data_IF_355470695046
#
_entry.id   IF_355470695046
#
_cell.length_a   1.000
_cell.length_b   1.000
_cell.length_c   1.000
_cell.angle_alpha   90.00
_cell.angle_beta   90.00
_cell.angle_gamma   90.00
#
_symmetry.space_group_name_H-M   'P 1'
#
loop_
_entity.id
_entity.type
_entity.pdbx_description
1 polymer ?
#
# COMPACT_ATOMS: atom_id res chain seq x y z
N UNK A 1 11.02 -10.14 -5.55
CA UNK A 1 10.15 -9.90 -6.66
C UNK A 1 10.68 -8.86 -7.17
N UNK A 2 11.05 -8.18 -8.60
CA UNK A 2 11.25 -6.55 -8.80
C UNK A 2 10.25 -6.18 -9.34
N UNK A 3 9.92 -4.90 -9.55
CA UNK A 3 8.85 -4.27 -10.85
C UNK A 3 10.02 -4.03 -12.12
N UNK A 4 9.38 -4.51 -13.65
CA UNK A 4 10.09 -4.38 -14.68
C UNK A 4 11.15 -2.91 -15.05
N UNK A 5 12.17 -2.49 -15.12
CA UNK A 5 12.55 -1.33 -14.66
C UNK A 5 11.96 -0.19 -15.99
N UNK A 6 11.58 -0.75 -17.30
CA UNK A 6 10.96 -0.56 -18.49
C UNK A 6 9.82 0.72 -17.73
N UNK A 7 8.66 -0.24 -17.02
CA UNK A 7 7.72 0.34 -16.13
C UNK A 7 8.07 1.64 -15.74
N UNK A 8 9.60 1.70 -14.16
CA UNK A 8 9.72 2.80 -13.63
C UNK A 8 10.41 3.61 -14.76
N UNK A 9 11.20 3.65 -15.46
CA UNK A 9 11.86 4.35 -16.37
C UNK A 9 10.28 5.01 -17.17
N UNK A 10 9.35 4.47 -17.25
CA UNK A 10 8.35 5.35 -18.34
C UNK A 10 8.25 6.25 -17.49
N UNK A 11 8.22 6.37 -15.97
CA UNK A 11 6.98 7.08 -15.46
C UNK A 11 7.41 8.34 -15.39
N UNK A 12 6.88 9.65 -15.12
CA UNK A 12 7.29 10.98 -14.62
C UNK A 12 8.57 10.75 -13.93
N UNK A 13 9.68 11.94 -14.01
CA UNK A 13 10.78 12.55 -13.09
C UNK A 13 10.08 11.84 -11.80
N UNK A 14 8.94 12.61 -11.03
CA UNK A 14 8.53 13.11 -9.81
C UNK A 14 8.41 11.22 -9.51
N UNK A 15 7.79 10.72 -9.61
CA UNK A 15 7.55 9.12 -9.59
C UNK A 15 8.64 7.97 -9.67
N UNK A 16 9.20 8.34 -10.81
CA UNK A 16 10.25 7.21 -11.02
C UNK A 16 11.37 8.00 -9.45
N UNK A 17 11.61 8.89 -9.56
CA UNK A 17 12.59 9.31 -8.15
C UNK A 17 11.93 8.91 -7.22
N UNK A 18 10.87 9.28 -6.91
CA UNK A 18 10.85 8.19 -5.34
C UNK A 18 10.21 7.33 -5.19
N UNK A 19 9.92 6.35 -6.18
CA UNK A 19 9.95 5.38 -6.33
C UNK A 19 10.98 4.53 -6.23
N UNK A 20 12.39 5.05 -6.60
CA UNK A 20 13.60 3.90 -6.13
C UNK A 20 14.09 4.50 -5.19
N UNK A 21 13.90 5.89 -4.82
CA UNK A 21 14.29 6.12 -3.29
C UNK A 21 13.59 5.17 -2.24
N UNK A 22 12.33 4.95 -2.47
CA UNK A 22 11.33 4.61 -1.44
C UNK A 22 11.93 2.88 -1.70
N UNK A 23 11.59 2.22 -2.57
CA UNK A 23 12.01 0.83 -3.41
C UNK A 23 13.30 0.53 -2.58
N UNK A 24 14.75 1.35 -2.67
CA UNK A 24 16.07 1.07 -2.32
C UNK A 24 15.86 1.09 -0.59
N UNK A 25 15.00 2.22 -0.56
CA UNK A 25 15.39 2.76 1.41
C UNK A 25 14.58 1.19 2.17
N UNK A 26 12.93 0.91 1.72
CA UNK A 26 12.52 -0.30 1.89
C UNK A 26 13.38 -1.90 1.92
N UNK A 27 14.32 -1.85 1.03
CA UNK A 27 14.85 -3.15 1.04
C UNK A 27 16.29 -2.97 1.92
N UNK A 28 16.54 -2.20 2.53
CA UNK A 28 17.49 -2.28 3.09
C UNK A 28 17.29 -1.50 4.11
N UNK A 29 16.34 -0.91 4.65
CA UNK A 29 16.22 -0.57 6.34
C UNK A 29 14.94 -1.03 7.13
N UNK A 30 13.59 -1.46 6.13
CA UNK A 30 12.66 -2.04 6.43
C UNK A 30 12.36 -3.38 6.91
N UNK A 31 12.23 -3.76 7.86
CA UNK A 31 11.62 -5.04 8.33
C UNK A 31 10.41 -5.67 8.51
N UNK A 32 9.85 -6.96 8.03
CA UNK A 32 8.80 -6.78 7.90
C UNK A 32 8.65 -8.19 8.80
N UNK A 33 7.72 -8.37 9.76
CA UNK A 33 7.21 -8.95 10.31
C UNK A 33 7.42 -10.92 10.02
N UNK A 34 6.16 -10.60 8.56
CA UNK A 34 6.47 -12.08 7.64
C UNK A 34 7.13 -11.84 6.78
N UNK A 35 8.68 -12.07 6.69
CA UNK A 35 9.60 -11.76 5.60
C UNK A 35 9.37 -12.80 4.83
N UNK A 36 8.99 -14.20 4.81
CA UNK A 36 8.55 -15.58 3.80
C UNK A 36 7.56 -15.13 2.87
N UNK A 37 6.56 -14.32 3.60
CA UNK A 37 4.80 -13.80 3.08
C UNK A 37 5.09 -13.68 1.68
N UNK A 38 4.88 -14.86 0.63
CA UNK A 38 4.28 -14.30 -0.43
C UNK A 38 3.18 -13.78 -0.97
N UNK A 39 2.31 -12.80 -0.02
CA UNK A 39 1.77 -12.01 -0.16
C UNK A 39 1.69 -10.78 0.02
N UNK A 40 1.81 -10.64 1.64
CA UNK A 40 2.05 -9.76 2.22
C UNK A 40 3.19 -8.79 2.16
N UNK A 41 4.38 -9.31 1.63
CA UNK A 41 6.02 -9.38 1.99
C UNK A 41 6.00 -7.71 0.81
N UNK A 42 7.50 -7.77 0.98
CA UNK A 42 8.00 -6.38 0.29
C UNK A 42 7.19 -6.18 -0.99
N UNK A 43 7.18 -7.20 -2.01
CA UNK A 43 6.53 -7.39 -3.26
C UNK A 43 5.09 -6.20 -3.06
N UNK A 44 4.26 -6.52 -2.45
CA UNK A 44 3.45 -6.18 -2.30
C UNK A 44 3.81 -5.20 -2.43
N UNK A 45 4.26 -4.42 -1.38
CA UNK A 45 4.45 -2.60 -1.25
C UNK A 45 5.12 -1.95 -1.95
N UNK A 46 5.99 -2.54 -2.75
CA UNK A 46 6.47 -2.18 -3.96
C UNK A 46 5.52 -1.48 -4.99
N UNK A 47 4.56 -2.42 -5.14
CA UNK A 47 3.51 -2.21 -6.33
C UNK A 47 2.55 -1.10 -5.42
N UNK A 48 1.99 -1.22 -4.44
CA UNK A 48 1.57 -0.37 -3.47
C UNK A 48 2.01 1.37 -4.08
N UNK A 49 3.26 1.23 -3.71
CA UNK A 49 4.11 2.15 -3.65
C UNK A 49 4.09 2.82 -5.06
N UNK A 50 3.88 2.32 -6.14
CA UNK A 50 4.21 2.88 -7.39
C UNK A 50 2.92 3.10 -7.77
N UNK A 51 1.92 2.53 -7.37
CA UNK A 51 0.48 3.13 -7.73
C UNK A 51 -0.01 4.22 -6.84
N UNK A 52 0.59 4.48 -5.59
CA UNK A 52 0.37 5.73 -4.59
C UNK A 52 0.41 6.93 -5.05
N UNK A 53 2.05 6.91 -5.88
CA UNK A 53 2.75 7.47 -6.25
C UNK A 53 2.24 8.27 -8.08
N UNK A 54 1.67 7.32 -8.87
CA UNK A 54 0.82 7.47 -9.96
C UNK A 54 -0.34 8.46 -9.73
N UNK A 55 -1.35 7.54 -8.40
CA UNK A 55 -2.34 8.52 -8.72
C UNK A 55 -2.30 10.08 -8.08
N UNK A 56 -1.59 9.94 -7.12
CA UNK A 56 -0.85 11.19 -6.66
C UNK A 56 -0.22 12.01 -7.50
N UNK A 57 0.21 12.06 -8.51
CA UNK A 57 0.97 12.57 -9.72
C UNK A 57 -0.13 13.04 -10.54
N UNK A 58 -1.05 12.29 -10.52
CA UNK A 58 -2.01 12.70 -11.88
C UNK A 58 -2.95 13.44 -10.89
N UNK A 59 -3.50 13.12 -9.56
CA UNK A 59 -4.35 13.91 -8.78
C UNK A 59 -3.71 15.48 -8.99
N UNK A 60 -2.92 15.02 -7.69
CA UNK A 60 -2.19 16.82 -6.98
C UNK A 60 -0.94 17.32 -7.87
N UNK A 61 -0.83 17.04 -8.77
CA UNK A 61 0.24 17.21 -9.29
C UNK A 61 1.97 16.94 -9.17
N UNK A 62 2.88 17.65 -9.09
CA UNK A 62 3.73 17.41 -8.24
C UNK A 62 3.68 17.61 -6.71
N UNK A 63 3.23 17.55 -6.39
CA UNK A 63 3.07 17.82 -4.76
C UNK A 63 3.96 16.62 -3.92
N UNK A 64 5.36 17.00 -3.63
CA UNK A 64 6.13 16.57 -2.79
C UNK A 64 5.38 16.30 -1.66
N UNK A 65 5.20 16.85 -0.63
CA UNK A 65 4.81 16.67 0.47
C UNK A 65 3.42 15.56 0.29
N UNK A 66 2.48 15.41 -0.38
CA UNK A 66 1.97 14.14 -0.89
C UNK A 66 2.56 12.71 -0.90
N UNK A 67 3.36 12.73 -2.18
CA UNK A 67 4.33 11.67 -2.72
C UNK A 67 5.27 11.07 -1.09
N UNK A 68 5.45 12.01 -0.74
CA UNK A 68 6.20 11.94 0.63
C UNK A 68 5.32 10.84 1.64
N UNK A 69 4.29 11.30 1.81
CA UNK A 69 3.32 10.81 2.89
C UNK A 69 2.40 9.35 2.75
N UNK A 70 2.78 9.44 0.82
CA UNK A 70 2.26 8.26 0.33
C UNK A 70 3.60 6.98 0.76
N UNK A 71 4.25 7.86 0.38
CA UNK A 71 5.60 6.35 0.21
C UNK A 71 5.66 6.09 1.81
N UNK A 72 5.58 6.93 2.87
CA UNK A 72 5.84 6.53 4.16
C UNK A 72 4.31 5.56 4.05
N UNK A 73 3.54 5.86 3.80
CA UNK A 73 1.97 4.82 4.17
C UNK A 73 2.75 3.70 3.45
N UNK A 74 2.68 3.40 1.88
CA UNK A 74 3.21 2.30 1.44
C UNK A 74 4.57 1.75 1.42
N UNK A 75 5.25 2.21 2.10
CA UNK A 75 6.43 1.29 2.94
C UNK A 75 5.78 0.64 4.19
N UNK A 76 5.23 1.43 4.97
CA UNK A 76 5.10 0.99 5.95
C UNK A 76 3.88 0.05 6.61
N UNK A 77 2.98 0.14 5.93
CA UNK A 77 1.38 -0.15 6.29
C UNK A 77 1.58 -1.95 6.88
N UNK A 78 2.08 -2.34 5.84
CA UNK A 78 2.01 -4.38 6.12
C UNK A 78 3.23 -5.02 6.88
N UNK A 79 3.88 -3.94 7.39
CA UNK A 79 5.60 -4.55 8.14
C UNK A 79 4.86 -5.51 9.29
N UNK A 80 3.83 -5.08 10.15
CA UNK A 80 3.62 -5.73 11.11
C UNK A 80 2.63 -6.56 11.11
N UNK A 81 2.07 -7.16 10.20
CA UNK A 81 1.10 -8.34 10.17
C UNK A 81 1.74 -9.44 10.93
N UNK A 82 1.07 -10.23 11.31
CA UNK A 82 0.70 -11.60 12.32
C UNK A 82 0.55 -12.45 11.49
N UNK A 83 -0.34 -12.91 10.60
CA UNK A 83 -1.06 -13.27 9.47
C UNK A 83 -1.02 -12.91 8.55
N UNK A 84 -1.02 -13.90 7.24
CA UNK A 84 -1.14 -13.52 5.88
C UNK A 84 -2.91 -13.66 5.48
N UNK A 85 -3.73 -14.03 6.56
CA UNK A 85 -5.35 -13.71 6.38
C UNK A 85 -6.00 -12.76 6.46
N UNK A 86 -6.54 -13.14 8.04
CA UNK A 86 -7.36 -11.98 8.23
C UNK A 86 -6.76 -11.10 9.73
N UNK A 87 -6.03 -10.34 9.49
CA UNK A 87 -5.56 -9.27 10.54
C UNK A 87 -5.60 -7.87 10.96
N UNK A 88 -7.11 -7.71 11.11
CA UNK A 88 -7.53 -6.59 11.28
C UNK A 88 -6.82 -5.69 12.85
N UNK A 89 -6.49 -4.49 12.08
CA UNK A 89 -5.83 -3.67 13.58
C UNK A 89 -4.00 -4.23 13.14
N UNK A 90 -3.64 -4.39 11.87
CA UNK A 90 -1.87 -4.82 11.90
C UNK A 90 -1.44 -2.98 10.83
N UNK A 91 -2.23 -2.13 10.46
CA UNK A 91 -2.23 -0.41 10.35
C UNK A 91 -1.91 0.10 11.61
N UNK A 92 -2.44 0.08 12.60
CA UNK A 92 -2.05 0.23 13.87
C UNK A 92 -0.33 -0.20 14.23
N UNK A 93 -0.65 -1.57 14.27
CA UNK A 93 0.46 -2.13 14.54
C UNK A 93 1.99 -1.15 13.73
N UNK A 94 1.93 -1.44 12.55
CA UNK A 94 2.36 -0.53 11.27
C UNK A 94 3.28 0.95 11.86
N UNK A 95 1.75 1.32 11.99
CA UNK A 95 1.84 2.68 12.32
C UNK A 95 2.85 3.04 14.02
N UNK A 96 2.97 2.24 14.79
CA UNK A 96 3.98 2.29 16.17
C UNK A 96 5.03 2.12 15.59
N UNK A 97 5.16 0.91 14.84
CA UNK A 97 6.66 0.63 14.21
C UNK A 97 7.62 2.10 13.31
N UNK A 98 6.33 2.15 12.41
CA UNK A 98 7.23 3.41 11.77
C UNK A 98 7.25 4.65 12.61
N UNK A 99 6.56 4.91 13.53
CA UNK A 99 6.61 6.03 14.50
C UNK A 99 8.25 5.93 15.42
N UNK A 100 8.67 4.57 15.70
CA UNK A 100 10.08 4.37 16.58
C UNK A 100 11.08 4.41 15.47
N UNK A 101 10.37 3.75 14.23
CA UNK A 101 11.56 3.91 13.01
C UNK A 101 12.25 5.69 12.74
N UNK A 102 10.75 6.26 13.02
CA UNK A 102 11.35 7.88 12.54
C UNK A 102 12.21 8.80 13.37
N UNK A 103 11.97 8.03 14.85
CA UNK A 103 12.46 8.94 15.71
C UNK A 103 14.09 8.19 16.45
N UNK A 104 14.45 6.96 15.48
CA UNK A 104 15.33 5.88 15.82
C UNK A 104 16.39 6.51 14.48
N UNK A 105 15.89 6.26 13.32
CA UNK A 105 15.94 6.62 12.28
C UNK A 105 16.63 7.97 11.52
N UNK A 106 16.43 7.89 10.01
CA UNK A 106 17.20 9.16 9.33
C UNK A 106 15.52 10.29 8.33
N UNK A 107 14.83 9.32 8.76
CA UNK A 107 13.11 9.90 8.00
C UNK A 107 12.45 10.84 8.89
N UNK A 108 12.07 11.96 8.56
CA UNK A 108 11.11 12.74 9.36
C UNK A 108 9.99 12.04 9.58
N UNK A 109 9.08 12.13 10.74
CA UNK A 109 7.77 11.90 10.96
C UNK A 109 6.79 12.60 10.17
N UNK A 110 5.87 11.73 9.65
CA UNK A 110 4.55 12.75 9.40
C UNK A 110 3.31 11.82 10.11
N UNK A 111 2.84 12.82 10.88
CA UNK A 111 1.32 12.43 11.60
C UNK A 111 0.41 11.85 10.74
N UNK A 112 0.15 12.55 9.51
CA UNK A 112 -0.88 12.25 8.35
C UNK A 112 -0.05 10.74 8.28
N UNK A 113 1.01 10.59 7.84
CA UNK A 113 1.10 9.46 7.14
C UNK A 113 0.87 7.87 7.86
N UNK A 114 1.10 8.65 9.14
CA UNK A 114 1.21 7.35 10.64
C UNK A 114 -0.43 7.45 10.35
N UNK A 115 -1.61 8.05 10.55
CA UNK A 115 -2.82 7.65 11.05
C UNK A 115 -3.24 7.25 9.60
N UNK A 116 -3.16 7.59 8.00
CA UNK A 116 -3.31 6.64 7.25
C UNK A 116 -2.91 5.33 6.71
N UNK A 117 -2.07 4.84 7.44
CA UNK A 117 -1.63 3.65 7.57
C UNK A 117 -2.43 3.12 8.55
N UNK A 118 -2.20 3.93 9.84
CA UNK A 118 -3.10 3.19 11.09
C UNK A 118 -4.66 2.61 10.77
N UNK A 119 -5.45 3.54 10.13
CA UNK A 119 -6.75 2.63 9.46
C UNK A 119 -7.13 2.39 7.94
N UNK A 120 -6.21 1.92 7.35
CA UNK A 120 -6.35 1.43 6.34
C UNK A 120 -6.57 0.02 6.25
N UNK A 121 -6.42 -0.48 7.28
CA UNK A 121 -7.37 -1.88 7.25
C UNK A 121 -8.72 -2.00 7.90
N UNK A 122 -9.00 -0.89 8.77
CA UNK A 122 -10.62 -0.09 8.40
C UNK A 122 -11.54 -0.13 8.06
N UNK A 123 -12.63 0.26 7.83
CA UNK A 123 -13.70 1.07 7.50
C UNK A 123 -13.58 1.95 7.15
N UNK A 124 -13.80 2.49 5.95
CA UNK A 124 -13.62 3.61 5.50
C UNK A 124 -14.49 5.18 6.24
N UNK A 125 -15.23 4.83 7.04
CA UNK A 125 -15.74 5.96 7.94
C UNK A 125 -15.09 5.85 8.81
N UNK A 126 -14.78 5.16 9.88
CA UNK A 126 -13.99 4.79 10.67
C UNK A 126 -12.45 5.57 10.62
N UNK A 127 -11.96 5.69 8.93
CA UNK A 127 -10.85 6.10 9.06
C UNK A 127 -10.95 7.91 8.92
N UNK A 128 -11.58 7.81 7.97
CA UNK A 128 -12.22 9.45 7.92
C UNK A 128 -12.73 10.06 9.17
N UNK A 129 -13.29 9.61 9.81
CA UNK A 129 -13.54 10.03 10.69
C UNK A 129 -12.39 10.78 12.16
N UNK A 130 -11.52 9.79 11.80
CA UNK A 130 -10.37 9.56 12.67
C UNK A 130 -8.92 10.63 12.15
N UNK A 131 -8.74 10.61 10.89
CA UNK A 131 -8.50 11.13 10.27
C UNK A 131 -8.65 12.86 10.48
N UNK A 132 -9.91 13.17 10.56
CA UNK A 132 -10.25 14.44 10.69
C UNK A 132 -10.28 15.05 12.06
N UNK A 133 -10.59 14.24 12.73
CA UNK A 133 -9.91 14.35 14.61
C UNK A 133 -8.69 14.50 14.53
N UNK A 134 -7.84 13.82 14.29
CA UNK A 134 -6.47 13.66 14.45
C UNK A 134 -5.31 14.57 13.75
N UNK A 135 -5.92 15.08 12.57
CA UNK A 135 -4.95 16.09 11.86
C UNK A 135 -6.01 17.51 11.04
N UNK A 136 -7.09 17.97 12.14
CA UNK A 136 -8.15 18.75 11.77
C UNK A 136 -7.99 20.07 10.89
N UNK A 137 -6.68 20.27 10.77
CA UNK A 137 -6.03 21.57 9.93
C UNK A 137 -5.61 21.09 8.60
N UNK A 138 -5.57 19.65 8.50
CA UNK A 138 -5.21 18.75 7.11
C UNK A 138 -6.18 17.93 7.08
N UNK A 139 -7.36 18.25 7.42
CA UNK A 139 -8.39 16.75 6.98
C UNK A 139 -9.07 16.44 5.60
N UNK A 140 -9.14 17.97 4.70
CA UNK A 140 -9.47 17.65 2.99
C UNK A 140 -8.35 16.87 2.71
N UNK A 141 -6.91 17.10 3.06
CA UNK A 141 -5.90 16.71 2.26
C UNK A 141 -5.59 15.18 2.82
N UNK A 142 -5.39 15.11 4.41
CA UNK A 142 -5.85 13.55 4.62
C UNK A 142 -6.88 12.90 4.25
N UNK A 143 -7.86 13.18 3.97
CA UNK A 143 -9.10 12.30 3.09
C UNK A 143 -8.25 12.13 2.13
N UNK A 144 -7.54 12.90 1.12
CA UNK A 144 -7.72 12.47 -0.13
C UNK A 144 -6.55 11.71 -0.50
N UNK A 145 -5.39 11.77 0.28
CA UNK A 145 -4.55 11.08 0.48
C UNK A 145 -4.55 9.29 1.38
N UNK A 146 -5.64 9.24 2.35
CA UNK A 146 -6.01 8.35 2.70
C UNK A 146 -6.89 7.60 1.44
N UNK A 147 -7.84 8.56 1.01
CA UNK A 147 -8.63 7.33 -0.36
C UNK A 147 -7.38 6.70 -1.53
N UNK A 148 -6.57 7.88 -1.44
CA UNK A 148 -5.43 7.07 -2.73
C UNK A 148 -4.98 5.95 -2.41
N UNK A 149 -4.38 6.10 -1.32
CA UNK A 149 -3.74 5.22 -0.42
C UNK A 149 -4.11 4.03 -0.26
N UNK A 150 -5.64 3.83 0.12
CA UNK A 150 -6.87 2.44 -0.10
C UNK A 150 -7.02 1.71 -1.45
N UNK A 151 -6.92 3.03 -2.33
CA UNK A 151 -7.34 2.53 -3.50
C UNK A 151 -5.72 1.86 -4.01
N UNK A 152 -4.82 2.46 -3.84
CA UNK A 152 -3.45 1.91 -4.29
C UNK A 152 -3.19 0.38 -3.38
N UNK A 153 -3.64 0.41 -2.59
CA UNK A 153 -3.70 -1.09 -1.79
C UNK A 153 -4.81 -2.01 -2.61
N UNK A 154 -5.93 -1.65 -2.79
CA UNK A 154 -7.10 -2.72 -2.98
C UNK A 154 -6.58 -2.86 -4.59
N UNK A 155 -6.03 -1.88 -5.87
CA UNK A 155 -5.29 -2.06 -6.50
C UNK A 155 -4.15 -3.54 -7.08
N UNK A 156 -3.45 -3.91 -6.03
CA UNK A 156 -2.65 -5.06 -6.25
C UNK A 156 -3.41 -6.03 -5.37
N UNK A 157 -4.66 -6.14 -4.95
CA UNK A 157 -5.36 -7.63 -5.04
C UNK A 157 -5.83 -8.53 -6.14
N UNK A 158 -5.02 -7.83 -6.93
CA UNK A 158 -5.04 -8.99 -8.19
C UNK A 158 -4.30 -10.35 -7.82
N UNK A 159 -3.14 -9.91 -7.02
CA UNK A 159 -2.26 -10.99 -6.31
C UNK A 159 -2.72 -11.84 -5.89
N UNK A 160 -4.59 -11.45 -5.44
CA UNK A 160 -4.83 -12.74 -4.69
C UNK A 160 -5.94 -13.34 -5.43
N UNK A 161 -6.14 -13.21 -6.85
CA UNK A 161 -6.66 -13.93 -7.67
C UNK A 161 -7.26 -13.04 -8.63
N UNK A 162 -8.41 -13.40 -9.84
CA UNK A 162 -9.08 -12.38 -10.76
C UNK A 162 -10.17 -11.96 -10.42
N UNK A 163 -10.72 -12.74 -8.87
CA UNK A 163 -11.82 -11.94 -8.24
C UNK A 163 -10.93 -10.99 -6.87
N UNK A 164 -10.10 -10.79 -6.97
CA UNK A 164 -9.45 -9.89 -5.55
C UNK A 164 -9.69 -9.09 -5.70
N UNK A 165 -9.90 -8.10 -6.50
CA UNK A 165 -10.10 -6.69 -6.83
C UNK A 165 -11.46 -6.55 -7.24
N UNK A 166 -12.39 -6.00 -5.87
CA UNK A 166 -14.15 -5.47 -6.28
C UNK A 166 -13.87 -4.27 -6.61
N UNK A 167 -13.96 -3.33 -7.77
CA UNK A 167 -13.86 -2.13 -8.35
C UNK A 167 -15.01 -0.97 -7.73
N UNK A 168 -15.64 -1.55 -7.30
CA UNK A 168 -17.06 -0.54 -6.71
C UNK A 168 -16.44 0.08 -5.48
N UNK A 169 -15.41 -0.39 -4.96
CA UNK A 169 -14.69 -0.31 -3.45
C UNK A 169 -13.61 0.88 -4.13
N UNK A 170 -13.04 0.78 -5.31
CA UNK A 170 -12.33 2.13 -5.44
C UNK A 170 -13.20 3.64 -5.46
N UNK A 171 -12.17 4.18 -4.64
CA UNK A 171 -12.57 5.57 -4.45
C UNK A 171 -12.61 6.48 -5.34
N UNK A 172 -11.22 6.70 -5.86
CA UNK A 172 -10.81 7.59 -7.05
C UNK A 172 -10.86 7.17 -8.91
N UNK A 173 -11.41 7.97 -9.51
CA UNK A 173 -11.26 7.62 -11.09
C UNK A 173 -9.81 7.43 -11.45
N UNK A 174 -8.58 7.92 -10.82
CA UNK A 174 -7.48 7.48 -11.01
C UNK A 174 -6.77 6.30 -10.77
N UNK A 175 -7.73 5.62 -9.47
CA UNK A 175 -7.16 3.85 -9.20
C UNK A 175 -8.22 3.50 -10.44
N UNK A 176 -9.45 4.26 -11.02
CA UNK A 176 -10.16 3.00 -11.94
C UNK A 176 -9.00 2.89 -13.46
N UNK A 177 -9.08 4.14 -13.88
CA UNK A 177 -8.11 3.81 -14.65
C UNK A 177 -6.58 2.83 -14.76
N UNK A 178 -6.47 2.87 -13.36
CA UNK A 178 -5.39 1.87 -13.19
C UNK A 178 -5.60 0.40 -13.15
N UNK A 179 -7.06 -0.48 -13.05
CA UNK A 179 -7.18 -1.54 -13.01
C UNK A 179 -6.28 -2.58 -14.08
N UNK A 180 -6.34 -2.12 -15.32
CA UNK A 180 -5.77 -2.60 -16.41
C UNK A 180 -4.42 -3.20 -15.99
N UNK A 181 -3.62 -1.77 -15.47
CA UNK A 181 -2.03 -1.85 -15.76
C UNK A 181 -2.01 -2.62 -14.65
N UNK A 182 -3.11 -2.34 -13.14
CA UNK A 182 -2.44 -3.24 -12.18
C UNK A 182 -2.64 -5.00 -12.16
N UNK A 183 -3.39 -5.01 -12.93
CA UNK A 183 -3.61 -6.44 -13.07
C UNK A 183 -2.49 -6.73 -13.74
N UNK A 184 -1.85 -6.44 -14.92
CA UNK A 184 -1.11 -6.68 -15.94
C UNK A 184 0.62 -6.85 -15.36
N UNK A 185 0.88 -5.78 -14.39
CA UNK A 185 1.80 -5.26 -13.65
C UNK A 185 1.72 -6.62 -12.58
N UNK A 186 0.55 -6.80 -11.69
CA UNK A 186 0.25 -8.30 -10.96
C UNK A 186 1.21 -9.65 -11.83
N UNK A 187 0.59 -9.75 -13.06
CA UNK A 187 0.87 -10.92 -13.89
C UNK A 187 2.09 -10.96 -14.37
N UNK A 188 2.98 -9.73 -14.56
CA UNK A 188 4.17 -9.65 -14.39
C UNK A 188 5.26 -10.10 -13.51
N UNK A 189 5.03 -9.49 -12.22
CA UNK A 189 5.87 -9.63 -11.37
C UNK A 189 5.41 -10.95 -9.65
N UNK A 190 4.24 -11.32 -10.28
CA UNK A 190 3.94 -12.48 -9.50
C UNK A 190 3.91 -13.48 -10.17
N UNK A 191 4.55 -14.72 -9.95
CA UNK A 191 4.67 -15.78 -10.72
C UNK A 191 3.38 -16.24 -11.14
N UNK A 192 3.14 -17.73 -11.95
CA UNK A 192 1.73 -18.13 -11.75
C UNK A 192 2.07 -19.72 -10.55
N UNK A 193 3.13 -19.80 -10.40
CA UNK A 193 3.17 -20.76 -8.96
C UNK A 193 2.93 -19.84 -7.42
N UNK A 194 3.37 -18.92 -6.83
CA UNK A 194 2.93 -18.06 -6.10
C UNK A 194 1.97 -17.93 -5.96
N UNK A 195 0.84 -17.44 -7.51
CA UNK A 195 -0.58 -17.05 -7.29
C UNK A 195 -1.21 -18.15 -7.31
N UNK A 196 -1.00 -19.74 -7.33
CA UNK A 196 -1.64 -20.83 -7.46
C UNK A 196 -1.56 -20.67 -5.79
N UNK A 197 -0.64 -20.81 -5.13
CA UNK A 197 -0.09 -21.01 -3.89
C UNK A 197 -0.95 -20.20 -2.94
N UNK A 198 -1.30 -18.84 -3.30
CA UNK A 198 -1.54 -17.77 -2.68
C UNK A 198 -3.06 -17.88 -2.52
N UNK A 199 -3.67 -18.49 -4.11
CA UNK A 199 -4.96 -19.24 -3.70
C UNK A 199 -5.37 -20.50 -2.86
N UNK A 200 -4.74 -21.17 -3.10
CA UNK A 200 -4.80 -22.18 -2.44
C UNK A 200 -4.41 -22.09 -0.74
N UNK A 201 -4.14 -21.20 -0.44
CA UNK A 201 -3.71 -21.08 0.71
C UNK A 201 -5.20 -20.24 1.64
N UNK A 202 -5.73 -18.70 0.20
CA UNK A 202 -7.04 -18.37 0.66
C UNK A 202 -8.39 -19.11 0.66
N UNK A 203 -8.25 -20.78 -0.02
CA UNK A 203 -9.52 -21.51 -0.46
C UNK A 203 -9.27 -22.74 0.94
N UNK A 204 -8.06 -22.37 1.65
CA UNK A 204 -8.39 -23.33 2.99
C UNK A 204 -8.77 -22.35 3.92
N UNK A 205 -8.35 -21.10 4.10
CA UNK A 205 -8.69 -20.27 5.66
C UNK A 205 -10.15 -20.11 4.98
N UNK A 206 -10.83 -19.97 3.78
CA UNK A 206 -12.64 -19.63 3.61
C UNK A 206 -13.30 -21.38 3.92
N UNK A 207 -12.24 -22.47 4.07
CA UNK A 207 -12.73 -23.42 4.21
C UNK A 207 -13.19 -23.77 5.98
N UNK A 208 -12.05 -23.07 6.61
CA UNK A 208 -11.72 -23.48 7.94
C UNK A 208 -12.44 -22.09 8.63
N UNK A 209 -12.86 -21.15 7.93
CA UNK A 209 -13.93 -19.91 9.07
C UNK A 209 -15.23 -20.27 8.36
N UNK A 210 -15.54 -21.61 7.98
CA UNK A 210 -17.17 -21.43 7.84
C UNK A 210 -17.63 -22.85 8.30
N UNK A 211 -16.20 -23.64 9.29
CA UNK A 211 -17.09 -24.41 9.97
C UNK A 211 -17.18 -23.90 11.69
#
# INVERSE_FOLDING_TARGET
>A
MQIPQYIIDSQPSSVRKNYRYWEQYMEERVSFSLPTSEVHGKGHSKRVLLYALMMVRQRLGENEEAMRILSHAAVFHDTRRLDDWSDTGHGARAAIYYKDFCRTGNIPFSNLASEIMKYHDRDDRIGVQQITTACPDEKEAGIELYRIFKDADALDRFRLGPNGLDTRFLRNKEALNLVDFAESLVRQTVSAAEMKKTMEYIQRQIKEGTT
#
